data_IF_730255805520
#
_entry.id   IF_730255805520
#
_cell.length_a   1.000
_cell.length_b   1.000
_cell.length_c   1.000
_cell.angle_alpha   90.00
_cell.angle_beta   90.00
_cell.angle_gamma   90.00
#
_symmetry.space_group_name_H-M   'P 1'
#
loop_
_entity.id
_entity.type
_entity.pdbx_description
1 polymer ?
#
# COMPACT_ATOMS: atom_id res chain seq x y z
N UNK A 1 20.18 18.12 1.13
CA UNK A 1 18.87 18.31 0.71
C UNK A 1 18.61 16.99 2.16
N UNK A 2 16.85 17.10 2.73
CA UNK A 2 16.59 16.58 3.41
C UNK A 2 15.87 14.94 3.06
N UNK A 3 16.48 13.69 3.76
CA UNK A 3 16.56 12.51 3.53
C UNK A 3 14.85 11.58 3.80
N UNK A 4 13.85 12.52 4.07
CA UNK A 4 13.12 11.96 4.88
C UNK A 4 11.97 13.00 5.04
N UNK A 5 10.70 12.44 5.06
CA UNK A 5 9.80 13.65 4.31
C UNK A 5 9.02 13.46 6.03
N UNK A 6 8.35 14.37 6.55
CA UNK A 6 7.18 13.96 7.89
C UNK A 6 6.13 14.96 7.92
N UNK A 7 5.00 14.63 8.31
CA UNK A 7 3.70 15.56 9.05
C UNK A 7 3.01 15.02 10.33
N UNK A 8 2.53 15.98 10.55
CA UNK A 8 1.29 15.44 11.80
C UNK A 8 0.24 15.49 10.78
N UNK A 9 -0.76 14.25 11.27
CA UNK A 9 -2.38 14.28 11.09
C UNK A 9 -2.90 13.99 12.38
N UNK A 10 -4.15 14.62 12.10
CA UNK A 10 -5.41 14.28 12.80
C UNK A 10 -6.03 13.59 12.27
N UNK A 11 -6.50 12.04 12.96
CA UNK A 11 -7.08 10.96 12.65
C UNK A 11 -8.63 11.42 13.01
N UNK A 12 -9.28 12.10 11.64
CA UNK A 12 -10.79 12.00 11.84
C UNK A 12 -11.78 10.88 10.95
N UNK A 13 -12.88 11.35 10.47
CA UNK A 13 -14.04 10.27 9.71
C UNK A 13 -13.14 9.87 8.72
N UNK A 14 -12.52 10.36 7.95
CA UNK A 14 -11.88 10.12 6.28
C UNK A 14 -10.97 8.61 6.68
N UNK A 15 -10.42 8.93 7.94
CA UNK A 15 -9.32 8.33 8.51
C UNK A 15 -9.50 6.91 9.05
N UNK A 16 -10.97 7.31 9.86
CA UNK A 16 -11.14 6.08 10.60
C UNK A 16 -12.00 5.23 9.81
N UNK A 17 -12.32 3.98 10.57
CA UNK A 17 -13.31 2.91 10.09
C UNK A 17 -14.63 3.27 10.88
N UNK A 18 -15.85 1.86 10.62
CA UNK A 18 -16.70 2.05 11.82
C UNK A 18 -16.37 1.69 13.05
N UNK A 19 -15.15 1.52 13.40
CA UNK A 19 -14.68 1.20 14.85
C UNK A 19 -13.82 2.39 15.51
N UNK A 20 -14.26 3.40 14.80
CA UNK A 20 -13.43 4.73 15.50
C UNK A 20 -11.74 4.80 15.24
N UNK A 21 -11.24 3.54 14.16
CA UNK A 21 -9.71 2.87 14.39
C UNK A 21 -9.38 3.32 12.67
N UNK A 22 -8.15 3.75 12.83
CA UNK A 22 -7.28 3.36 11.41
C UNK A 22 -6.96 1.83 11.30
N UNK A 23 -7.82 1.58 10.08
CA UNK A 23 -7.37 0.34 10.08
C UNK A 23 -6.50 0.10 8.82
N UNK A 24 -6.24 -1.54 8.28
CA UNK A 24 -5.36 -1.39 6.66
C UNK A 24 -5.84 -0.75 5.90
N UNK A 25 -7.07 -0.57 5.08
CA UNK A 25 -7.69 0.20 4.36
C UNK A 25 -7.23 1.95 4.45
N UNK A 26 -7.56 2.77 5.63
CA UNK A 26 -7.41 3.21 6.19
C UNK A 26 -5.36 4.03 5.99
N UNK A 27 -5.04 3.09 6.84
CA UNK A 27 -3.62 2.81 6.53
C UNK A 27 -2.94 3.09 5.48
N UNK A 28 -3.67 2.26 4.53
CA UNK A 28 -3.32 2.57 3.07
C UNK A 28 -3.30 3.76 2.26
N UNK A 29 -4.39 4.39 2.73
CA UNK A 29 -4.94 6.18 1.81
C UNK A 29 -3.57 7.14 3.23
N UNK A 30 -3.34 6.93 4.18
CA UNK A 30 -2.46 7.67 4.59
C UNK A 30 -0.82 7.65 4.21
N UNK A 31 -0.67 6.26 4.18
CA UNK A 31 0.75 6.08 3.21
C UNK A 31 0.94 6.92 2.07
N UNK A 32 -0.12 6.27 1.13
CA UNK A 32 -0.19 7.38 0.05
C UNK A 32 -0.32 8.76 -0.20
N UNK A 33 -0.99 9.36 0.72
CA UNK A 33 -1.24 10.85 0.66
C UNK A 33 0.53 11.16 1.00
N UNK A 34 1.12 10.68 2.35
CA UNK A 34 2.62 11.21 2.46
C UNK A 34 3.61 10.64 1.54
N UNK A 35 3.57 9.55 0.79
CA UNK A 35 3.92 9.44 -0.25
C UNK A 35 3.74 10.57 -1.39
N UNK A 36 2.76 10.75 -1.92
CA UNK A 36 2.69 12.18 -2.69
C UNK A 36 3.61 13.21 -2.61
N UNK A 37 3.47 13.62 -0.88
CA UNK A 37 4.18 14.65 -0.52
C UNK A 37 5.79 14.15 -0.40
N UNK A 38 5.96 13.15 0.26
CA UNK A 38 7.63 13.13 -0.24
C UNK A 38 8.37 12.99 -1.53
N UNK A 39 7.24 12.53 -2.47
CA UNK A 39 8.04 12.46 -3.96
C UNK A 39 7.76 13.96 -4.99
N UNK A 40 6.87 14.91 -3.88
CA UNK A 40 6.63 16.31 -4.61
C UNK A 40 8.07 16.84 -4.03
N UNK A 41 8.61 16.97 -2.74
CA UNK A 41 9.18 17.59 -2.57
C UNK A 41 10.67 17.25 -3.50
N UNK A 42 11.00 15.94 -4.16
CA UNK A 42 11.76 16.11 -5.27
C UNK A 42 11.23 16.48 -6.57
N UNK A 43 10.22 17.03 -6.56
CA UNK A 43 9.66 17.51 -8.39
C UNK A 43 9.37 15.87 -8.80
N UNK A 44 8.98 14.88 -8.46
CA UNK A 44 8.75 13.99 -8.97
C UNK A 44 7.69 12.67 -8.38
N UNK A 45 6.55 13.60 -8.12
CA UNK A 45 5.44 13.12 -7.68
C UNK A 45 4.73 12.70 -9.41
N UNK A 46 3.74 11.47 -8.85
CA UNK A 46 2.76 11.12 -10.05
C UNK A 46 2.55 12.07 -10.92
N UNK A 47 2.33 13.10 -11.25
CA UNK A 47 1.89 14.06 -12.17
C UNK A 47 3.15 14.52 -12.68
N UNK A 48 3.74 14.90 -12.39
CA UNK A 48 5.51 15.22 -12.58
C UNK A 48 6.02 14.52 -13.38
N UNK A 49 5.82 12.96 -13.31
CA UNK A 49 6.52 11.90 -13.64
C UNK A 49 5.74 11.64 -14.61
N UNK A 50 4.82 11.60 -14.93
CA UNK A 50 3.93 11.25 -16.05
C UNK A 50 3.51 12.00 -16.95
N UNK A 51 3.68 13.67 -16.82
CA UNK A 51 3.39 14.81 -17.98
C UNK A 51 5.10 15.29 -18.32
N UNK A 52 6.01 14.76 -17.39
CA UNK A 52 6.91 15.91 -17.71
C UNK A 52 8.29 14.10 -18.35
N UNK A 53 7.85 13.15 -17.73
CA UNK A 53 9.27 12.20 -17.69
C UNK A 53 8.73 10.90 -18.56
N UNK A 54 7.49 11.30 -18.73
CA UNK A 54 6.55 9.96 -19.56
C UNK A 54 6.91 8.94 -18.71
N UNK A 55 6.84 8.39 -17.06
CA UNK A 55 7.13 7.68 -16.37
C UNK A 55 5.80 7.54 -15.01
N UNK A 56 6.11 6.81 -14.64
CA UNK A 56 4.59 6.32 -13.41
C UNK A 56 5.69 5.52 -12.06
N UNK A 57 5.10 6.21 -11.60
CA UNK A 57 5.59 4.85 -9.74
C UNK A 57 4.80 4.16 -10.14
N UNK A 58 5.62 3.19 -9.98
CA UNK A 58 4.69 1.16 -10.09
C UNK A 58 5.11 0.63 -8.43
N UNK A 59 4.25 0.45 -7.48
CA UNK A 59 4.49 -0.05 -5.66
C UNK A 59 4.04 -1.19 -6.48
N UNK A 60 5.39 -2.21 -6.28
CA UNK A 60 5.89 -3.65 -6.44
C UNK A 60 5.19 -4.31 -5.61
N UNK A 61 5.37 -3.74 -3.86
CA UNK A 61 4.85 -4.49 -2.94
C UNK A 61 4.76 -3.78 -2.11
N UNK A 62 3.93 -4.07 -0.96
CA UNK A 62 3.90 -3.21 0.39
C UNK A 62 3.52 -4.28 1.68
N UNK A 63 3.96 -3.73 2.93
CA UNK A 63 3.78 -4.57 3.96
C UNK A 63 4.01 -3.69 5.51
N UNK A 64 2.84 -3.83 6.01
CA UNK A 64 2.28 -3.09 6.80
C UNK A 64 2.42 -3.80 8.29
N UNK A 65 2.71 -3.42 9.01
CA UNK A 65 2.82 -3.84 10.37
C UNK A 65 2.24 -3.15 11.65
N UNK A 66 1.08 -3.27 12.22
CA UNK A 66 0.08 -2.63 12.94
C UNK A 66 1.12 -2.50 14.38
N UNK A 67 1.67 -1.56 14.86
CA UNK A 67 1.86 -1.66 16.72
C UNK A 67 1.02 -1.86 17.67
N UNK A 68 0.49 -0.88 17.17
CA UNK A 68 -0.81 -0.25 18.34
C UNK A 68 -2.10 0.17 17.47
N UNK A 69 -3.01 0.34 18.20
CA UNK A 69 -4.34 0.83 17.52
C UNK A 69 -4.41 2.53 17.52
N UNK A 70 -4.91 3.02 16.47
CA UNK A 70 -5.16 4.35 16.14
C UNK A 70 -6.12 4.43 16.25
N UNK A 71 -6.72 5.21 16.79
CA UNK A 71 -7.97 5.93 17.32
C UNK A 71 -8.17 7.72 16.67
N UNK A 72 -9.33 7.15 16.73
CA UNK A 72 -9.76 8.43 16.85
C UNK A 72 -9.72 9.72 17.39
N UNK A 73 -9.60 10.89 16.09
CA UNK A 73 -8.95 12.36 17.27
C UNK A 73 -7.50 12.05 17.77
N UNK A 74 -6.42 11.32 17.55
CA UNK A 74 -5.32 10.48 17.85
C UNK A 74 -4.64 11.86 16.68
N UNK A 75 -3.23 12.43 17.43
CA UNK A 75 -2.46 13.00 16.83
C UNK A 75 -1.63 12.34 16.22
N UNK A 76 -1.26 11.97 15.55
CA UNK A 76 0.03 11.07 14.72
C UNK A 76 0.94 11.64 13.68
N UNK A 77 2.39 11.23 14.08
CA UNK A 77 3.06 11.78 13.04
C UNK A 77 3.67 10.71 12.10
N UNK A 78 3.49 11.22 11.13
CA UNK A 78 3.84 9.74 9.53
C UNK A 78 5.37 10.52 9.12
N UNK A 79 6.40 9.15 8.78
CA UNK A 79 7.58 9.84 8.42
C UNK A 79 7.80 8.73 7.32
N UNK A 80 8.31 8.99 6.13
CA UNK A 80 8.44 8.51 4.87
C UNK A 80 10.39 8.84 4.75
N UNK A 81 10.88 7.72 4.28
CA UNK A 81 12.24 7.65 3.99
C UNK A 81 12.87 6.62 3.29
N UNK A 82 13.86 6.41 2.25
CA UNK A 82 14.71 5.58 1.95
C UNK A 82 15.46 4.93 2.32
N UNK A 83 15.07 3.47 2.72
CA UNK A 83 16.06 2.88 3.31
C UNK A 83 17.27 1.89 2.35
N UNK A 84 16.85 1.95 0.99
CA UNK A 84 17.71 1.26 -0.34
C UNK A 84 17.37 2.17 -1.47
N UNK A 85 18.12 2.24 -2.00
CA UNK A 85 18.11 3.05 -3.60
C UNK A 85 18.89 2.43 -4.77
N UNK A 86 18.18 1.88 -5.77
CA UNK A 86 19.39 1.60 -7.09
C UNK A 86 18.73 1.70 -8.02
N UNK A 87 19.21 1.83 -9.14
CA UNK A 87 19.10 2.07 -10.57
C UNK A 87 17.73 1.47 -11.09
N UNK A 88 16.94 0.22 -10.16
CA UNK A 88 15.53 -0.52 -10.73
C UNK A 88 14.87 -0.60 -10.19
N UNK A 89 14.70 0.26 -8.49
CA UNK A 89 13.76 0.21 -7.56
C UNK A 89 14.33 0.64 -6.48
N UNK A 90 13.15 1.69 -5.33
CA UNK A 90 13.45 2.53 -4.42
C UNK A 90 12.95 1.45 -3.60
N UNK A 91 13.75 1.55 -1.86
CA UNK A 91 12.45 0.79 -0.44
C UNK A 91 12.71 2.16 0.29
N UNK A 92 11.73 1.98 0.33
CA UNK A 92 10.89 3.09 1.51
C UNK A 92 10.64 2.66 2.92
N UNK A 93 11.02 3.22 4.33
CA UNK A 93 10.19 2.64 5.46
C UNK A 93 8.80 4.03 5.44
N UNK A 94 8.35 3.52 5.90
CA UNK A 94 7.18 4.53 7.10
C UNK A 94 7.09 4.18 8.15
N UNK A 95 6.72 5.15 9.15
CA UNK A 95 6.44 4.97 10.07
C UNK A 95 5.55 6.13 10.71
N UNK A 96 4.87 5.40 11.43
CA UNK A 96 3.40 6.74 12.39
C UNK A 96 3.82 6.25 13.94
N UNK A 97 4.11 7.45 14.48
CA UNK A 97 4.39 7.48 15.88
C UNK A 97 3.28 8.29 16.46
N UNK A 98 3.08 8.26 17.71
CA UNK A 98 2.21 9.28 18.49
C UNK A 98 3.73 10.47 18.61
N UNK A 99 3.23 11.57 19.13
CA UNK A 99 3.76 13.01 19.24
C UNK A 99 5.01 12.77 20.32
N UNK A 100 5.32 12.07 21.46
CA UNK A 100 5.74 11.60 21.83
C UNK A 100 7.08 10.20 21.46
N UNK A 101 6.84 9.98 20.33
CA UNK A 101 7.77 9.16 19.64
C UNK A 101 7.63 7.34 19.46
N UNK A 102 6.18 7.52 20.11
CA UNK A 102 5.94 5.52 20.33
C UNK A 102 5.37 5.13 19.10
N UNK A 103 6.28 3.80 17.84
CA UNK A 103 5.63 3.66 17.11
C UNK A 103 4.77 2.93 17.01
N UNK A 104 3.22 3.66 16.23
CA UNK A 104 1.79 3.10 15.56
C UNK A 104 1.51 1.97 14.63
N UNK A 105 2.96 2.67 14.05
CA UNK A 105 2.35 1.67 12.44
C UNK A 105 4.07 1.61 11.81
N UNK A 106 4.45 0.67 11.19
CA UNK A 106 5.53 0.45 10.61
C UNK A 106 5.34 0.05 8.90
N UNK A 107 5.30 0.05 7.95
CA UNK A 107 5.65 0.06 6.56
C UNK A 107 6.72 -0.01 5.94
N UNK A 108 6.84 -0.93 4.79
CA UNK A 108 7.48 -1.04 3.67
C UNK A 108 6.66 -0.69 2.67
N UNK A 109 7.27 0.16 1.28
CA UNK A 109 7.03 -0.05 0.28
C UNK A 109 8.39 -0.49 -0.74
N UNK A 110 7.94 -0.97 -1.78
CA UNK A 110 9.20 -0.75 -2.78
C UNK A 110 8.50 -0.66 -4.36
N UNK A 111 9.36 0.27 -4.58
CA UNK A 111 8.35 0.76 -5.91
C UNK A 111 9.68 0.54 -6.71
N UNK A 112 9.08 0.41 -8.10
CA UNK A 112 9.81 1.03 -9.50
C UNK A 112 9.42 2.19 -10.32
N UNK A 113 10.38 2.78 -11.64
CA UNK A 113 9.87 3.33 -12.61
C UNK A 113 9.47 2.79 -13.58
N UNK A 114 7.63 2.83 -14.14
CA UNK A 114 7.84 2.00 -15.07
C UNK A 114 7.57 3.68 -16.49
N UNK A 115 7.96 2.98 -17.65
CA UNK A 115 8.02 4.44 -19.03
C UNK A 115 6.56 3.84 -19.12
N UNK A 116 5.79 4.69 -19.51
CA UNK A 116 4.64 5.04 -19.69
C UNK A 116 3.93 4.89 -21.04
N UNK A 117 5.26 4.79 -21.67
CA UNK A 117 4.80 4.55 -23.31
C UNK A 117 4.90 3.44 -23.97
N UNK A 118 6.19 2.50 -23.25
CA UNK A 118 6.25 1.18 -23.78
C UNK A 118 6.35 -0.01 -22.49
N UNK A 119 5.70 0.59 -21.97
CA UNK A 119 5.23 -0.12 -20.17
C UNK A 119 6.57 -0.99 -19.67
N UNK A 120 7.39 -0.39 -19.49
CA UNK A 120 8.50 -1.43 -19.70
C UNK A 120 9.64 -0.29 -18.13
N UNK A 121 10.88 -1.62 -17.75
CA UNK A 121 10.98 -1.23 -16.29
C UNK A 121 11.91 0.31 -16.88
N UNK A 122 11.62 1.13 -15.93
CA UNK A 122 12.86 2.30 -16.01
C UNK A 122 13.90 2.55 -14.82
N UNK A 123 14.86 2.86 -15.44
CA UNK A 123 16.31 3.30 -14.57
C UNK A 123 15.34 4.46 -13.77
N UNK A 124 15.89 4.54 -12.61
CA UNK A 124 15.38 5.02 -11.45
C UNK A 124 16.29 6.19 -11.66
N UNK A 125 17.61 6.37 -11.73
CA UNK A 125 18.79 7.47 -11.99
C UNK A 125 18.27 8.55 -13.77
N UNK A 126 17.42 7.54 -14.29
CA UNK A 126 17.04 8.85 -15.33
C UNK A 126 15.64 9.47 -15.36
N UNK A 127 15.29 9.61 -14.19
CA UNK A 127 14.06 9.96 -13.47
C UNK A 127 14.54 11.35 -12.27
N UNK A 128 13.91 12.55 -11.67
CA UNK A 128 14.46 13.54 -10.86
C UNK A 128 14.87 12.99 -9.75
N UNK A 129 14.50 11.49 -9.60
CA UNK A 129 14.48 11.24 -7.82
C UNK A 129 15.75 11.11 -7.44
N UNK A 130 16.62 11.72 -6.45
CA UNK A 130 17.55 11.80 -6.47
C UNK A 130 18.56 10.58 -5.55
N UNK A 131 19.44 10.10 -6.51
CA UNK A 131 20.13 8.86 -5.88
C UNK A 131 20.84 8.62 -5.15
N UNK A 132 21.68 10.05 -4.53
CA UNK A 132 22.38 10.34 -3.64
C UNK A 132 21.56 10.42 -2.36
N UNK A 133 20.94 10.65 -1.62
CA UNK A 133 19.86 10.71 -0.95
C UNK A 133 20.39 9.57 -0.07
N UNK A 134 21.09 9.66 1.45
CA UNK A 134 21.46 8.91 1.92
C UNK A 134 20.35 8.14 2.90
N UNK A 135 20.48 6.83 2.74
CA UNK A 135 19.67 5.78 3.20
C UNK A 135 19.65 5.62 5.30
N UNK A 136 18.33 5.73 5.54
CA UNK A 136 17.99 5.87 6.85
C UNK A 136 18.19 4.25 7.57
N UNK A 137 17.97 4.44 8.58
CA UNK A 137 18.19 2.88 9.07
C UNK A 137 16.85 2.10 8.93
N UNK A 138 16.68 0.96 9.07
CA UNK A 138 14.91 0.52 8.46
C UNK A 138 14.29 0.38 10.05
N UNK A 139 13.22 0.81 10.02
CA UNK A 139 12.17 0.50 11.17
C UNK A 139 11.50 -0.89 11.04
N UNK A 140 11.23 -1.21 9.67
CA UNK A 140 11.10 -2.39 9.32
C UNK A 140 11.70 -3.58 8.46
N UNK A 141 12.56 -4.03 9.14
CA UNK A 141 13.38 -5.28 8.60
C UNK A 141 13.33 -5.82 7.80
N UNK A 142 11.91 -6.58 8.24
CA UNK A 142 11.14 -7.77 7.80
C UNK A 142 11.01 -7.57 6.17
N UNK A 143 11.18 -8.53 5.54
CA UNK A 143 10.96 -8.42 4.25
C UNK A 143 10.03 -8.84 4.15
N UNK A 144 9.27 -8.45 2.56
CA UNK A 144 8.49 -9.05 2.00
C UNK A 144 8.21 -10.15 1.51
N UNK A 145 7.05 -10.62 2.29
CA UNK A 145 6.59 -12.26 1.78
C UNK A 145 6.46 -12.62 0.67
N UNK A 146 7.35 -14.30 0.18
CA UNK A 146 7.31 -14.24 -0.95
C UNK A 146 6.11 -15.60 -0.59
N UNK A 147 5.24 -15.30 -1.98
CA UNK A 147 3.47 -15.69 -1.67
C UNK A 147 3.29 -16.69 -3.30
N UNK A 148 3.86 -17.75 -3.19
CA UNK A 148 3.38 -18.93 -3.98
C UNK A 148 1.76 -19.51 -3.85
N UNK A 149 1.34 -18.51 -4.10
CA UNK A 149 -0.55 -18.59 -4.47
C UNK A 149 -0.51 -19.67 -5.67
N UNK A 150 -1.04 -20.30 -5.77
CA UNK A 150 -1.81 -20.96 -6.99
C UNK A 150 -3.27 -21.48 -6.17
N UNK A 151 -4.65 -20.27 -6.91
CA UNK A 151 -5.53 -21.12 -6.47
C UNK A 151 -6.33 -21.24 -7.88
N UNK A 152 -7.32 -21.89 -7.33
CA UNK A 152 -7.90 -22.25 -8.22
C UNK A 152 -10.08 -21.67 -8.45
N UNK A 153 -10.72 -22.18 -9.18
CA UNK A 153 -11.93 -21.31 -8.91
C UNK A 153 -12.93 -22.10 -7.87
N UNK A 154 -12.29 -23.08 -7.37
CA UNK A 154 -13.03 -23.25 -5.94
C UNK A 154 -12.73 -22.60 -4.75
N UNK A 155 -12.08 -21.58 -4.89
CA UNK A 155 -11.31 -21.20 -3.95
C UNK A 155 -12.44 -19.11 -3.81
N UNK A 156 -12.79 -19.21 -5.06
CA UNK A 156 -13.44 -18.02 -5.27
C UNK A 156 -14.42 -17.78 -4.56
N UNK A 157 -14.51 -16.84 -3.50
CA UNK A 157 -15.20 -16.15 -2.84
C UNK A 157 -15.89 -14.65 -3.35
N UNK A 158 -15.34 -14.07 -4.18
CA UNK A 158 -16.06 -12.54 -4.84
C UNK A 158 -15.94 -12.37 -6.09
N UNK A 159 -16.80 -11.56 -6.73
CA UNK A 159 -16.38 -10.96 -7.94
C UNK A 159 -16.50 -9.44 -8.00
N UNK A 160 -15.49 -8.65 -8.56
CA UNK A 160 -15.50 -7.05 -8.18
C UNK A 160 -15.16 -6.56 -10.05
N UNK A 161 -16.30 -5.98 -10.31
CA UNK A 161 -16.17 -4.97 -11.71
C UNK A 161 -15.61 -3.74 -11.63
N UNK A 162 -14.47 -2.84 -12.16
CA UNK A 162 -13.81 -2.19 -11.74
C UNK A 162 -14.92 -1.15 -12.08
N UNK A 163 -14.41 -0.15 -11.43
CA UNK A 163 -15.69 0.95 -11.55
C UNK A 163 -14.84 2.69 -11.45
N UNK A 164 -15.16 3.31 -12.25
CA UNK A 164 -14.66 4.80 -11.89
C UNK A 164 -13.71 5.08 -10.61
N UNK A 165 -14.59 5.20 -9.41
CA UNK A 165 -13.99 5.22 -8.52
C UNK A 165 -13.58 4.39 -7.86
N UNK A 166 -12.38 3.04 -8.45
CA UNK A 166 -12.03 2.20 -8.44
C UNK A 166 -10.34 2.96 -8.97
N UNK A 167 -10.42 3.97 -9.93
CA UNK A 167 -9.48 4.00 -10.48
C UNK A 167 -9.01 5.65 -10.06
N UNK A 168 -7.72 5.25 -10.07
CA UNK A 168 -7.03 6.95 -9.68
C UNK A 168 -6.26 7.78 -11.07
N UNK A 169 -5.70 8.59 -10.96
CA UNK A 169 -5.50 9.53 -11.99
C UNK A 169 -4.43 8.74 -13.66
N UNK A 170 -4.09 7.46 -12.91
CA UNK A 170 -3.29 7.18 -14.23
C UNK A 170 -4.34 5.99 -14.80
N UNK A 171 -5.84 6.16 -14.67
CA UNK A 171 -6.91 5.51 -15.28
C UNK A 171 -6.34 3.73 -14.75
N UNK A 172 -5.78 3.69 -14.20
CA UNK A 172 -5.55 2.12 -13.22
C UNK A 172 -6.18 2.04 -11.49
N UNK A 173 -6.67 0.82 -11.51
CA UNK A 173 -6.89 0.78 -10.78
C UNK A 173 -6.31 0.80 -9.36
N UNK A 174 -6.41 1.88 -8.57
CA UNK A 174 -6.03 2.64 -7.26
C UNK A 174 -5.46 1.43 -6.38
N UNK A 175 -4.00 1.83 -6.09
CA UNK A 175 -3.60 0.30 -4.69
C UNK A 175 -4.10 0.15 -3.55
N UNK A 176 -4.79 1.19 -2.85
CA UNK A 176 -5.83 1.17 -1.85
C UNK A 176 -7.15 0.31 -2.23
N UNK A 177 -7.90 0.52 -3.07
CA UNK A 177 -8.63 -0.07 -3.59
C UNK A 177 -8.99 -1.61 -3.41
N UNK A 178 -7.92 -2.59 -4.07
CA UNK A 178 -7.39 -3.88 -3.78
C UNK A 178 -7.47 -4.09 -1.78
N UNK A 179 -6.69 -3.60 -1.62
CA UNK A 179 -7.01 -3.40 -0.03
C UNK A 179 -8.08 -3.88 0.77
N UNK A 180 -8.96 -2.76 0.17
CA UNK A 180 -10.67 -2.51 0.66
C UNK A 180 -11.17 -3.99 0.03
N UNK A 181 -10.44 -4.56 -1.12
CA UNK A 181 -11.45 -5.64 -2.00
C UNK A 181 -11.29 -7.34 -1.19
N UNK A 182 -10.10 -6.97 -0.87
CA UNK A 182 -9.86 -8.06 0.01
C UNK A 182 -10.31 -7.95 1.40
N UNK A 183 -10.25 -6.22 2.41
CA UNK A 183 -10.70 -6.91 3.35
C UNK A 183 -12.96 -6.97 3.54
N UNK A 184 -13.29 -6.79 2.16
CA UNK A 184 -14.84 -6.79 2.51
C UNK A 184 -15.44 -8.06 1.83
N UNK A 185 -14.39 -8.76 1.52
CA UNK A 185 -14.86 -10.64 1.77
C UNK A 185 -15.63 -10.94 2.73
N UNK A 186 -14.53 -10.26 3.78
CA UNK A 186 -15.57 -10.81 5.23
C UNK A 186 -16.34 -9.58 5.95
N UNK A 187 -17.53 -10.46 6.85
CA UNK A 187 -18.55 -9.70 7.05
C UNK A 187 -17.66 -8.70 8.08
N UNK A 188 -19.27 -7.57 8.17
CA UNK A 188 -18.55 -6.72 9.80
C UNK A 188 -18.29 -7.39 10.78
N UNK A 189 -19.19 -8.99 11.32
CA UNK A 189 -19.16 -9.68 12.37
C UNK A 189 -17.30 -10.17 12.90
N UNK A 190 -17.09 -10.96 11.65
CA UNK A 190 -15.52 -11.18 11.73
C UNK A 190 -14.37 -9.97 11.83
N UNK A 191 -14.26 -9.07 11.69
CA UNK A 191 -13.62 -7.84 12.13
C UNK A 191 -14.04 -7.18 13.25
N UNK A 192 -15.04 -7.49 13.49
CA UNK A 192 -15.26 -7.02 15.27
C UNK A 192 -14.52 -8.45 16.15
N UNK A 193 -14.18 -9.49 15.80
CA UNK A 193 -14.00 -10.50 16.21
C UNK A 193 -11.86 -10.20 16.18
N UNK A 194 -11.42 -9.99 14.84
CA UNK A 194 -10.40 -9.94 14.48
C UNK A 194 -9.70 -8.69 13.82
N UNK A 195 -8.46 -8.41 14.24
CA UNK A 195 -7.48 -7.25 13.44
C UNK A 195 -6.60 -7.41 12.82
N UNK A 196 -6.06 -6.71 11.69
CA UNK A 196 -5.09 -7.44 11.13
C UNK A 196 -3.49 -6.69 11.69
N UNK A 197 -3.14 -7.51 11.99
CA UNK A 197 -2.21 -7.13 12.65
C UNK A 197 -0.58 -6.95 11.66
N UNK A 198 -0.42 -7.51 10.90
CA UNK A 198 0.20 -7.67 8.97
C UNK A 198 -0.54 -7.97 7.96
N UNK A 199 0.09 -7.07 7.14
CA UNK A 199 -0.33 -7.34 5.43
C UNK A 199 0.53 -7.05 4.79
N UNK A 200 0.62 -8.01 3.87
CA UNK A 200 1.50 -7.78 3.01
C UNK A 200 1.10 -8.35 1.52
N UNK A 201 1.46 -7.00 0.68
CA UNK A 201 0.62 -7.22 -0.46
C UNK A 201 1.47 -7.18 -1.91
N UNK A 202 1.41 -7.90 -3.02
CA UNK A 202 2.07 -8.05 -3.94
C UNK A 202 1.46 -7.31 -5.32
N UNK A 203 1.93 -6.63 -5.76
CA UNK A 203 1.19 -6.04 -7.26
C UNK A 203 1.89 -6.67 -8.47
N UNK A 204 1.28 -7.59 -9.02
CA UNK A 204 1.96 -8.31 -9.97
C UNK A 204 1.74 -7.60 -11.74
N UNK A 205 0.37 -7.60 -11.69
CA UNK A 205 -0.24 -6.09 -12.84
C UNK A 205 -1.62 -5.21 -12.20
N UNK A 206 -1.88 -5.31 -13.17
CA UNK A 206 -2.82 -3.60 -13.23
C UNK A 206 -4.40 -4.31 -13.52
N UNK A 207 -5.01 -3.01 -13.08
CA UNK A 207 -6.07 -3.48 -13.91
C UNK A 207 -7.00 -1.83 -14.13
N UNK A 208 -8.00 -1.90 -15.51
CA UNK A 208 -8.54 -0.84 -15.65
C UNK A 208 -9.87 -0.60 -15.46
N UNK A 209 -10.86 0.20 -15.72
CA UNK A 209 -12.38 0.40 -15.42
C UNK A 209 -13.10 -0.60 -16.47
N UNK A 210 -14.06 -1.08 -16.20
CA UNK A 210 -14.86 -2.18 -16.86
C UNK A 210 -13.88 -3.58 -16.50
N UNK A 211 -13.32 -3.97 -16.45
CA UNK A 211 -12.55 -5.21 -16.47
C UNK A 211 -12.82 -6.03 -15.09
N UNK A 212 -13.47 -7.50 -15.29
CA UNK A 212 -13.98 -8.46 -13.92
C UNK A 212 -12.77 -9.02 -13.26
N UNK A 213 -12.84 -8.78 -12.50
CA UNK A 213 -11.98 -9.20 -10.84
C UNK A 213 -12.90 -10.39 -10.40
N UNK A 214 -11.55 -11.16 -9.94
CA UNK A 214 -11.72 -12.49 -9.34
C UNK A 214 -11.08 -12.95 -8.31
N UNK A 215 -11.75 -12.83 -6.90
CA UNK A 215 -10.59 -12.93 -5.48
C UNK A 215 -11.56 -14.39 -5.37
N UNK A 216 -10.20 -14.90 -4.98
CA UNK A 216 -9.78 -15.90 -4.10
C UNK A 216 -9.07 -16.41 -2.88
N UNK A 217 -9.77 -17.30 -1.95
CA UNK A 217 -9.15 -17.35 -0.70
C UNK A 217 -9.16 -18.45 -0.57
N UNK A 218 -7.99 -19.47 0.30
CA UNK A 218 -7.98 -20.73 0.58
C UNK A 218 -8.19 -20.89 1.86
N UNK A 219 -8.31 -19.60 3.10
CA UNK A 219 -8.41 -18.90 3.90
C UNK A 219 -8.75 -17.60 4.24
N UNK A 220 -8.94 -17.08 5.51
CA UNK A 220 -8.43 -15.83 6.07
C UNK A 220 -7.12 -15.26 6.24
N UNK A 221 -6.10 -15.73 5.76
CA UNK A 221 -4.92 -15.33 5.58
C UNK A 221 -4.22 -14.94 4.35
N UNK A 222 -4.57 -15.62 3.49
CA UNK A 222 -4.15 -15.13 2.32
C UNK A 222 -5.38 -14.74 1.05
N UNK A 223 -5.55 -13.58 -0.28
CA UNK A 223 -5.82 -13.76 -0.82
C UNK A 223 -5.29 -13.48 -2.06
N UNK A 224 -5.62 -13.60 -3.23
CA UNK A 224 -5.51 -13.17 -4.64
C UNK A 224 -6.64 -13.17 -5.29
N UNK A 225 -6.07 -11.91 -6.31
CA UNK A 225 -6.85 -10.83 -7.75
C UNK A 225 -6.66 -11.53 -8.63
N UNK A 226 -7.63 -12.03 -9.21
CA UNK A 226 -7.33 -12.43 -10.72
C UNK A 226 -8.11 -11.35 -11.50
N UNK A 227 -7.93 -11.36 -12.97
CA UNK A 227 -8.40 -11.49 -14.75
C UNK A 227 -8.37 -12.08 -15.26
N UNK A 228 -9.65 -13.31 -15.16
CA UNK A 228 -9.35 -14.61 -16.08
C UNK A 228 -8.18 -15.30 -15.21
N UNK A 229 -7.52 -15.86 -16.17
CA UNK A 229 -6.00 -16.36 -15.53
C UNK A 229 -5.02 -15.33 -15.22
N UNK A 230 -4.84 -14.40 -15.28
CA UNK A 230 -3.80 -13.29 -14.86
C UNK A 230 -3.83 -12.98 -13.66
N UNK A 231 -3.24 -13.32 -12.69
CA UNK A 231 -2.95 -12.56 -11.06
C UNK A 231 -2.48 -11.39 -11.49
N UNK A 232 -3.41 -10.70 -10.56
CA UNK A 232 -2.90 -8.69 -10.66
C UNK A 232 -2.26 -9.03 -8.99
N UNK A 233 -2.81 -9.61 -8.05
CA UNK A 233 -2.67 -9.63 -6.63
C UNK A 233 -2.35 -10.51 -5.93
N UNK A 234 -1.39 -10.65 -4.84
CA UNK A 234 -1.52 -11.05 -3.84
C UNK A 234 -1.33 -11.06 -2.49
N UNK A 235 -1.42 -11.23 -1.64
CA UNK A 235 -1.86 -11.19 0.15
C UNK A 235 -1.80 -11.65 0.92
N UNK A 236 -1.32 -11.69 1.73
CA UNK A 236 -0.61 -12.31 3.01
C UNK A 236 -2.05 -11.33 4.23
N UNK A 237 -2.72 -11.64 5.11
CA UNK A 237 -2.91 -11.22 6.30
C UNK A 237 -2.78 -11.94 7.70
N UNK A 238 -1.72 -11.21 8.47
CA UNK A 238 -1.75 -11.88 9.89
C UNK A 238 -2.85 -11.22 11.13
N UNK A 239 -3.76 -11.99 11.28
CA UNK A 239 -5.11 -11.81 12.49
C UNK A 239 -4.37 -12.05 13.61
N UNK A 240 -5.22 -11.08 14.80
CA UNK A 240 -4.72 -11.03 16.18
C UNK A 240 -6.12 -10.57 16.60
N UNK A 241 -6.94 -11.53 17.35
CA UNK A 241 -7.89 -11.50 18.32
C UNK A 241 -8.01 -10.11 18.47
N UNK A 242 -9.11 -9.65 18.75
CA UNK A 242 -9.70 -8.29 19.64
C UNK A 242 -9.79 -8.74 21.16
N UNK A 243 -9.32 -8.15 21.75
CA UNK A 243 -9.12 -8.14 23.38
C UNK A 243 -11.10 -7.52 23.49
N UNK A 244 -11.89 -8.24 23.92
CA UNK A 244 -13.34 -8.16 24.68
C UNK A 244 -13.42 -6.79 25.24
N UNK A 245 -14.18 -5.98 24.81
CA UNK A 245 -14.67 -4.60 25.41
C UNK A 245 -15.23 -4.72 26.91
#
# INVERSE_FOLDING_TARGET
MQNYYEKEVLITSTYADRRCEVGIFQAGILIQDAMTEFFHQYDCDAIQMSRTHQAVWAIARTKIFMDQDILWMDRIRIKIFPVKISNVAIHLNILFESLDGHPLLRARQELCAIDSVNHTLRRIDTTPFPMDLPPMEPVLTAPCRRMKLKLGPEHQLYTHTVRTMDTDMNQHMNNTSYFRLILDTHPSSFWDTWKVQEFDIHHVNESVEGEELCQEEPGALSAQIKRGETTLIKAFLLLTPRESA
#
